data_IF_352447931184
#
_entry.id   IF_352447931184
#
_cell.length_a   1.000
_cell.length_b   1.000
_cell.length_c   1.000
_cell.angle_alpha   90.00
_cell.angle_beta   90.00
_cell.angle_gamma   90.00
#
_symmetry.space_group_name_H-M   'P 1'
#
loop_
_entity.id
_entity.type
_entity.pdbx_description
1 polymer ?
#
# COMPACT_ATOMS: atom_id res chain seq x y z
N UNK A 1 -0.80 -19.66 30.47
CA UNK A 1 -2.06 -19.18 29.84
C UNK A 1 -2.02 -19.51 28.17
N UNK A 2 -2.62 -19.48 27.08
CA UNK A 2 -2.02 -19.11 25.66
C UNK A 2 -2.08 -17.90 25.10
N UNK A 3 -0.78 -17.42 24.52
CA UNK A 3 -0.54 -16.31 24.34
C UNK A 3 -0.59 -16.37 22.62
N UNK A 4 -0.91 -14.90 22.16
CA UNK A 4 -0.96 -14.60 20.46
C UNK A 4 0.05 -13.49 20.29
N UNK A 5 0.80 -14.38 19.11
CA UNK A 5 2.09 -12.89 18.63
C UNK A 5 1.69 -12.03 18.15
N UNK A 6 2.47 -11.44 18.02
CA UNK A 6 1.83 -9.93 17.18
C UNK A 6 1.72 -10.40 15.33
N UNK A 7 2.67 -11.49 14.82
CA UNK A 7 1.79 -11.92 13.64
C UNK A 7 0.66 -12.46 13.70
N UNK A 8 0.27 -13.31 14.47
CA UNK A 8 -0.66 -14.05 14.47
C UNK A 8 -1.86 -12.90 14.84
N UNK A 9 -1.69 -11.97 15.76
CA UNK A 9 -2.63 -11.00 16.10
C UNK A 9 -3.49 -10.07 14.43
N UNK A 10 -2.05 -9.71 13.52
CA UNK A 10 -2.19 -9.22 12.47
C UNK A 10 -2.60 -10.32 11.35
N UNK A 11 -2.37 -11.15 11.33
CA UNK A 11 -3.34 -12.54 10.21
C UNK A 11 -4.67 -12.38 10.78
N UNK A 12 -5.14 -12.47 12.05
CA UNK A 12 -6.32 -12.73 12.68
C UNK A 12 -7.17 -11.02 12.01
N UNK A 13 -6.44 -9.73 12.59
CA UNK A 13 -6.45 -8.79 12.11
C UNK A 13 -7.25 -8.59 10.65
N UNK A 14 -6.57 -8.78 9.76
CA UNK A 14 -6.38 -9.17 8.30
C UNK A 14 -7.84 -9.77 8.10
N UNK A 15 -7.86 -10.91 8.07
CA UNK A 15 -8.81 -11.80 7.87
C UNK A 15 -10.43 -11.03 8.50
N UNK A 16 -10.46 -10.54 10.20
CA UNK A 16 -11.71 -10.14 10.16
C UNK A 16 -11.88 -8.80 9.24
N UNK A 17 -10.87 -7.82 9.53
CA UNK A 17 -11.07 -6.55 8.35
C UNK A 17 -11.49 -7.22 7.10
N UNK A 18 -11.37 -8.42 6.64
CA UNK A 18 -11.55 -8.74 5.05
C UNK A 18 -12.97 -9.29 5.03
N UNK A 19 -13.19 -10.21 6.13
CA UNK A 19 -14.67 -10.41 6.31
C UNK A 19 -15.60 -9.24 6.74
N UNK A 20 -15.34 -8.13 7.56
CA UNK A 20 -16.18 -7.17 7.83
C UNK A 20 -16.46 -6.40 6.79
N UNK A 21 -15.67 -6.53 6.10
CA UNK A 21 -15.05 -5.41 4.51
C UNK A 21 -16.32 -5.74 3.37
N UNK A 22 -16.11 -7.59 2.80
CA UNK A 22 -16.85 -8.33 2.16
C UNK A 22 -18.39 -7.42 2.63
N UNK A 23 -18.93 -8.11 3.85
CA UNK A 23 -20.44 -7.61 3.97
C UNK A 23 -20.31 -5.96 3.84
N UNK A 24 -19.44 -5.60 3.74
CA UNK A 24 -19.95 -4.14 3.63
C UNK A 24 -20.08 -3.37 1.77
N UNK A 25 -18.86 -4.30 1.32
CA UNK A 25 -19.01 -4.62 -0.27
C UNK A 25 -19.17 -5.11 -0.71
N UNK A 26 -20.12 -5.81 -0.88
CA UNK A 26 -20.23 -7.56 -1.71
C UNK A 26 -19.24 -7.83 -3.42
N UNK A 27 -18.80 -6.97 -3.92
CA UNK A 27 -17.98 -6.46 -5.21
C UNK A 27 -17.07 -6.97 -4.63
N UNK A 28 -16.36 -6.78 -3.16
CA UNK A 28 -15.08 -7.03 -3.30
C UNK A 28 -14.59 -8.40 -2.92
N UNK A 29 -15.99 -9.25 -2.04
CA UNK A 29 -15.93 -10.73 -2.08
C UNK A 29 -15.47 -11.41 -3.39
N UNK A 30 -16.35 -10.75 -4.27
CA UNK A 30 -15.91 -11.32 -6.24
C UNK A 30 -14.82 -11.01 -6.27
N UNK A 31 -14.20 -10.08 -6.06
CA UNK A 31 -12.75 -9.75 -6.24
C UNK A 31 -11.81 -10.35 -6.06
N UNK A 32 -12.42 -11.45 -4.49
CA UNK A 32 -11.16 -12.15 -3.60
C UNK A 32 -11.71 -13.63 -4.56
N UNK A 33 -12.71 -13.68 -4.63
CA UNK A 33 -13.20 -14.80 -5.21
C UNK A 33 -12.23 -15.33 -6.63
N UNK A 34 -12.13 -13.78 -7.33
CA UNK A 34 -11.67 -14.27 -8.57
C UNK A 34 -10.15 -14.10 -8.65
N UNK A 35 -9.44 -13.57 -7.48
CA UNK A 35 -8.35 -13.44 -7.48
C UNK A 35 -7.54 -14.59 -6.88
N UNK A 36 -8.36 -15.36 -6.28
CA UNK A 36 -8.09 -16.80 -5.66
C UNK A 36 -7.94 -17.54 -7.14
N UNK A 37 -8.90 -17.68 -7.66
CA UNK A 37 -8.90 -18.42 -9.18
C UNK A 37 -7.83 -18.00 -10.06
N UNK A 38 -7.00 -17.38 -10.52
CA UNK A 38 -6.46 -16.57 -10.98
C UNK A 38 -4.81 -16.74 -10.31
N UNK A 39 -4.88 -16.57 -8.99
CA UNK A 39 -3.58 -17.39 -8.80
C UNK A 39 -3.32 -19.00 -8.81
N UNK A 40 -4.36 -19.46 -8.40
CA UNK A 40 -4.95 -20.95 -8.58
C UNK A 40 -3.75 -21.48 -9.96
N UNK A 41 -4.74 -20.96 -11.13
CA UNK A 41 -4.15 -21.06 -12.41
C UNK A 41 -3.10 -20.90 -12.34
N UNK A 42 -2.36 -19.60 -12.27
CA UNK A 42 -1.10 -19.63 -12.52
C UNK A 42 0.11 -20.55 -11.44
N UNK A 43 -0.22 -20.56 -10.52
CA UNK A 43 0.57 -21.68 -10.11
C UNK A 43 0.20 -23.15 -10.54
N UNK A 44 -0.94 -23.47 -11.02
CA UNK A 44 -0.72 -24.86 -12.11
C UNK A 44 -0.16 -24.38 -13.31
N UNK A 45 -0.21 -23.59 -13.80
CA UNK A 45 0.58 -23.41 -14.84
C UNK A 45 2.22 -23.39 -14.50
N UNK A 46 2.68 -22.65 -14.42
CA UNK A 46 3.85 -21.73 -13.45
C UNK A 46 4.71 -22.88 -12.56
N UNK A 47 3.68 -23.74 -11.82
CA UNK A 47 4.48 -24.37 -10.95
C UNK A 47 5.25 -23.41 -9.77
N UNK A 48 6.69 -23.94 -9.36
CA UNK A 48 7.57 -23.45 -8.22
C UNK A 48 7.64 -21.91 -8.83
N UNK A 49 7.64 -21.59 -9.92
CA UNK A 49 7.96 -19.85 -10.55
C UNK A 49 6.82 -19.15 -10.16
N UNK A 50 5.87 -19.57 -9.84
CA UNK A 50 4.68 -18.70 -9.24
C UNK A 50 4.93 -18.40 -8.03
N UNK A 51 5.94 -18.56 -7.15
CA UNK A 51 6.00 -18.64 -5.75
C UNK A 51 7.45 -17.62 -5.35
N UNK A 52 8.03 -17.92 -6.80
CA UNK A 52 9.70 -16.33 -6.88
C UNK A 52 9.08 -15.33 -6.01
N UNK A 53 8.05 -14.79 -6.20
CA UNK A 53 7.70 -13.43 -4.93
C UNK A 53 6.94 -13.97 -3.92
N UNK A 54 6.80 -15.01 -3.28
CA UNK A 54 6.25 -15.43 -1.95
C UNK A 54 5.40 -16.73 -2.16
N UNK A 55 5.31 -17.22 -1.25
CA UNK A 55 4.59 -18.42 -1.52
C UNK A 55 3.01 -18.58 -1.92
N UNK A 56 1.96 -19.18 -2.15
CA UNK A 56 1.02 -18.96 -2.59
C UNK A 56 0.25 -18.53 -0.97
N UNK A 57 0.85 -19.63 -0.40
CA UNK A 57 -0.21 -19.36 1.18
C UNK A 57 0.07 -17.72 1.82
N UNK A 58 1.47 -16.89 1.39
CA UNK A 58 1.53 -15.72 1.85
C UNK A 58 0.63 -14.73 0.79
N UNK A 59 0.48 -15.19 -0.51
CA UNK A 59 -0.28 -14.49 -1.71
C UNK A 59 -1.94 -14.77 -1.58
N UNK A 60 -2.48 -15.62 -0.69
CA UNK A 60 -3.94 -15.68 -0.58
C UNK A 60 -4.23 -14.63 0.03
N UNK A 61 -3.20 -14.67 1.69
CA UNK A 61 -3.77 -13.91 2.98
C UNK A 61 -2.78 -12.84 2.47
N UNK A 62 -1.88 -12.04 1.59
CA UNK A 62 -1.43 -11.05 1.03
C UNK A 62 -3.09 -9.80 1.51
N UNK A 63 -2.58 -8.50 1.95
CA UNK A 63 -3.75 -7.46 1.64
C UNK A 63 -3.12 -6.48 2.03
N UNK A 64 -3.29 -5.26 1.42
CA UNK A 64 -3.59 -4.09 1.97
C UNK A 64 -5.04 -3.13 2.12
N UNK A 65 -4.69 -2.61 3.30
CA UNK A 65 -6.21 -1.66 3.79
C UNK A 65 -5.61 -0.25 3.45
N UNK A 66 -6.79 0.67 3.52
CA UNK A 66 -6.26 2.05 3.32
C UNK A 66 -7.01 2.62 3.96
N UNK A 67 -6.53 3.68 5.17
CA UNK A 67 -7.47 4.36 5.98
C UNK A 67 -7.44 6.28 5.94
N UNK A 68 -8.05 6.77 6.89
CA UNK A 68 -8.01 8.31 6.63
C UNK A 68 -8.18 8.89 8.31
N UNK A 69 -7.40 9.67 8.93
CA UNK A 69 -7.76 10.38 10.02
C UNK A 69 -7.55 11.63 9.99
N UNK A 70 -7.81 12.45 10.58
CA UNK A 70 -8.37 14.31 10.53
C UNK A 70 -7.18 14.90 10.84
N UNK A 71 -6.88 13.66 12.35
CA UNK A 71 -5.51 14.84 13.20
C UNK A 71 -4.37 14.10 13.51
N UNK A 72 -3.35 14.83 13.76
CA UNK A 72 -2.13 14.15 14.52
C UNK A 72 -2.22 13.31 15.58
N UNK A 73 -2.82 13.75 16.27
CA UNK A 73 -3.39 12.69 17.82
C UNK A 73 -4.03 11.44 17.22
N UNK A 74 -5.04 11.36 15.93
CA UNK A 74 -5.33 10.11 16.02
C UNK A 74 -4.76 9.24 14.97
N UNK A 75 -3.95 9.95 14.00
CA UNK A 75 -2.63 9.42 13.69
C UNK A 75 -2.06 8.62 14.71
N UNK A 76 -1.53 9.57 16.05
CA UNK A 76 -0.71 8.57 16.95
C UNK A 76 -1.64 7.44 17.34
N UNK A 77 -3.01 7.58 17.60
CA UNK A 77 -3.89 6.34 18.04
C UNK A 77 -3.68 4.94 16.99
N UNK A 78 -3.88 5.55 15.79
CA UNK A 78 -3.46 4.34 14.63
C UNK A 78 -2.17 3.94 14.90
N UNK A 79 -1.20 4.37 15.13
CA UNK A 79 0.08 3.89 15.11
C UNK A 79 0.40 2.90 16.36
N UNK A 80 -0.41 3.37 17.64
CA UNK A 80 -0.57 2.37 18.67
C UNK A 80 -1.32 1.11 18.15
N UNK A 81 -2.36 1.24 17.78
CA UNK A 81 -3.09 0.34 17.06
C UNK A 81 -2.44 -1.23 16.43
N UNK A 82 -1.77 -0.03 15.22
CA UNK A 82 -0.66 -1.02 14.72
C UNK A 82 0.32 -1.35 14.99
N UNK A 83 0.63 -0.61 16.04
CA UNK A 83 2.27 -1.11 16.94
C UNK A 83 1.49 -2.83 17.20
N UNK A 84 0.56 -2.66 18.01
CA UNK A 84 0.26 -3.92 18.90
C UNK A 84 -0.15 -5.35 17.63
N UNK A 85 0.37 -5.03 15.93
CA UNK A 85 -0.09 -5.76 15.18
C UNK A 85 1.76 -5.92 14.11
N UNK A 86 2.81 -5.72 15.46
CA UNK A 86 4.35 -5.77 14.77
C UNK A 86 4.12 -4.72 13.13
N UNK A 87 3.25 -3.64 13.24
CA UNK A 87 3.44 -2.81 12.16
C UNK A 87 4.10 -1.72 12.52
N UNK A 88 5.25 -1.04 11.71
CA UNK A 88 5.86 0.01 11.59
C UNK A 88 4.82 1.42 10.39
N UNK A 89 5.35 2.67 10.86
CA UNK A 89 5.07 3.61 9.64
C UNK A 89 6.62 3.48 8.36
N UNK A 90 6.44 3.37 7.40
CA UNK A 90 7.12 3.29 6.44
C UNK A 90 6.87 4.12 5.53
N UNK A 91 7.93 4.99 4.98
CA UNK A 91 8.10 6.10 3.83
C UNK A 91 6.86 7.04 3.75
N UNK A 92 7.35 8.36 3.28
CA UNK A 92 6.46 9.74 3.22
C UNK A 92 5.63 9.84 1.88
N UNK A 93 4.08 10.03 2.18
CA UNK A 93 4.08 10.05 0.69
C UNK A 93 3.40 11.92 0.59
N UNK A 94 3.49 12.36 -0.16
CA UNK A 94 2.66 13.99 0.07
C UNK A 94 1.54 13.80 -1.33
N UNK A 95 0.56 13.44 -1.07
CA UNK A 95 -0.55 13.51 -1.80
C UNK A 95 -1.11 14.48 -2.24
N UNK A 96 -0.75 15.75 -2.07
CA UNK A 96 -0.88 17.45 -1.92
C UNK A 96 0.11 18.03 -3.40
N UNK A 97 0.54 17.32 -3.61
CA UNK A 97 1.69 16.94 -4.57
C UNK A 97 1.48 16.41 -5.72
N UNK A 98 1.13 15.28 -5.58
CA UNK A 98 1.23 14.19 -6.54
C UNK A 98 0.01 13.96 -7.09
N UNK A 99 -0.91 15.10 -6.92
CA UNK A 99 -2.17 14.62 -7.28
C UNK A 99 -2.88 16.06 -8.42
N UNK A 100 -2.95 15.54 -9.47
CA UNK A 100 -3.54 16.74 -10.23
C UNK A 100 -4.62 17.68 -9.67
N UNK A 101 -5.53 16.26 -9.24
CA UNK A 101 -6.87 16.67 -8.30
C UNK A 101 -6.63 17.51 -6.84
N UNK A 102 -7.51 18.47 -6.13
CA UNK A 102 -7.07 18.68 -4.82
C UNK A 102 -7.36 17.01 -3.62
N UNK A 103 -6.39 16.98 -3.63
CA UNK A 103 -6.45 15.81 -2.34
C UNK A 103 -5.39 16.27 -1.08
N UNK A 104 -5.90 16.83 -0.11
CA UNK A 104 -5.35 17.25 0.94
C UNK A 104 -4.54 16.52 1.82
N UNK A 105 -3.83 15.57 1.77
CA UNK A 105 -3.73 14.71 2.88
C UNK A 105 -2.09 14.09 2.39
N UNK A 106 -1.44 14.19 3.45
CA UNK A 106 0.15 13.15 3.30
C UNK A 106 -0.37 12.05 4.52
N UNK A 107 0.85 11.16 4.17
CA UNK A 107 0.01 9.57 4.40
C UNK A 107 1.49 8.76 4.70
N UNK A 108 1.50 7.88 5.58
CA UNK A 108 2.42 6.38 5.39
C UNK A 108 1.78 5.21 5.27
N UNK A 109 2.74 4.49 5.03
CA UNK A 109 2.28 2.71 5.32
C UNK A 109 2.49 1.70 6.80
N UNK A 110 1.64 1.69 7.37
CA UNK A 110 2.35 0.73 8.28
C UNK A 110 2.18 -0.44 7.94
N UNK A 111 3.88 -0.99 8.28
CA UNK A 111 3.88 -2.27 7.63
C UNK A 111 4.87 -3.50 8.59
N UNK A 112 4.62 -4.47 8.53
CA UNK A 112 6.23 -5.30 9.11
C UNK A 112 7.25 -5.17 8.63
N UNK A 113 8.15 -5.20 8.95
CA UNK A 113 9.89 -4.70 8.44
C UNK A 113 10.63 -5.88 8.03
N UNK A 114 10.34 -6.79 9.14
CA UNK A 114 11.24 -8.04 9.14
C UNK A 114 10.84 -8.47 8.17
N UNK A 115 11.92 -9.38 7.47
CA UNK A 115 11.78 -10.22 6.19
C UNK A 115 10.42 -11.70 7.19
N UNK A 116 10.92 -12.06 8.12
CA UNK A 116 10.16 -13.85 8.19
C UNK A 116 8.68 -13.07 8.81
N UNK A 117 8.31 -11.53 9.68
CA UNK A 117 6.91 -11.40 9.90
C UNK A 117 6.58 -11.22 8.48
N UNK A 118 7.18 -10.76 7.25
CA UNK A 118 6.39 -10.26 5.72
C UNK A 118 6.39 -11.57 5.60
N UNK A 119 7.42 -12.26 5.46
CA UNK A 119 6.84 -13.90 5.10
C UNK A 119 5.44 -14.64 5.83
N UNK A 120 5.39 -14.68 6.59
CA UNK A 120 4.09 -14.95 8.06
C UNK A 120 2.75 -14.55 7.49
N UNK A 121 2.60 -12.64 7.22
CA UNK A 121 1.94 -12.06 6.63
C UNK A 121 2.26 -10.53 6.28
N UNK A 122 1.95 -10.08 5.20
CA UNK A 122 2.50 -9.16 4.70
C UNK A 122 1.07 -7.82 5.06
N UNK A 123 0.22 -7.73 5.62
CA UNK A 123 -0.93 -7.25 5.93
C UNK A 123 -0.08 -5.63 6.07
N UNK A 124 -0.59 -4.55 5.48
CA UNK A 124 -0.06 -3.45 5.08
C UNK A 124 -1.46 -2.73 5.23
N UNK A 125 -1.30 -1.13 5.75
CA UNK A 125 -2.51 0.18 5.90
C UNK A 125 -1.57 1.39 5.29
N UNK A 126 -1.98 1.63 4.02
CA UNK A 126 -2.07 2.83 3.93
C UNK A 126 -2.93 4.05 4.79
N UNK A 127 -1.98 5.05 5.26
CA UNK A 127 -2.66 5.78 6.22
C UNK A 127 -2.75 7.28 5.79
N UNK A 128 -3.47 7.76 5.54
CA UNK A 128 -3.46 9.44 4.99
C UNK A 128 -4.19 10.06 6.31
N UNK A 129 -3.08 11.67 6.46
CA UNK A 129 -3.59 12.54 7.20
C UNK A 129 -3.95 13.97 6.60
N UNK A 130 -5.34 14.05 6.86
CA UNK A 130 -5.98 15.74 6.28
C UNK A 130 -4.77 16.45 6.49
N UNK A 131 -5.04 17.51 5.86
CA UNK A 131 -4.01 18.79 6.46
C UNK A 131 -4.64 20.28 6.29
N UNK A 132 -5.57 19.74 7.64
CA UNK A 132 -6.36 21.44 7.66
C UNK A 132 -5.62 22.34 8.04
N UNK A 133 -4.44 22.55 8.00
CA UNK A 133 -3.71 23.88 8.38
C UNK A 133 -3.14 24.17 6.96
N UNK A 134 -2.99 23.38 5.58
CA UNK A 134 -2.59 23.80 4.44
C UNK A 134 -3.71 24.91 3.55
N UNK A 135 -3.23 25.88 3.87
CA UNK A 135 -4.63 27.26 3.23
C UNK A 135 -4.12 27.34 1.49
N UNK A 136 -3.68 26.33 0.95
CA UNK A 136 -4.63 26.05 -0.44
C UNK A 136 -5.43 25.54 -0.50
N UNK A 137 -5.99 24.55 0.59
CA UNK A 137 -7.22 24.34 0.72
C UNK A 137 -8.28 24.29 1.81
N UNK A 138 -7.37 24.99 2.26
CA UNK A 138 -8.84 25.74 3.83
C UNK A 138 -7.91 27.20 4.53
N UNK A 139 -9.06 27.65 3.78
CA UNK A 139 -9.10 29.36 4.27
C UNK A 139 -9.29 29.32 6.04
N UNK A 140 -8.53 30.52 6.66
CA UNK A 140 -8.73 30.70 8.45
C UNK A 140 -10.05 30.02 8.70
N UNK A 141 -11.32 30.44 8.02
CA UNK A 141 -12.52 30.05 9.01
C UNK A 141 -13.27 29.04 8.18
N UNK A 142 -12.64 28.28 7.17
CA UNK A 142 -13.15 26.67 6.90
C UNK A 142 -11.98 25.77 7.65
N UNK A 143 -11.01 26.07 8.09
CA UNK A 143 -9.95 25.49 8.83
C UNK A 143 -10.28 25.39 10.57
N UNK A 144 -10.80 26.21 11.12
CA UNK A 144 -11.15 27.10 12.50
C UNK A 144 -12.10 25.65 12.65
N UNK A 145 -13.40 25.95 11.56
CA UNK A 145 -14.60 24.89 11.75
C UNK A 145 -14.52 23.45 11.93
N UNK A 146 -13.60 23.34 10.77
CA UNK A 146 -12.78 21.65 10.68
C UNK A 146 -11.94 21.18 11.67
N UNK A 147 -11.28 21.68 11.93
CA UNK A 147 -10.76 21.50 12.68
C UNK A 147 -11.36 21.16 14.79
N UNK A 148 -12.30 22.23 14.57
CA UNK A 148 -13.43 21.72 15.83
C UNK A 148 -13.89 21.35 15.93
N UNK A 149 -14.99 20.60 14.61
CA UNK A 149 -15.40 19.37 14.47
C UNK A 149 -14.82 18.12 14.53
N UNK A 150 -13.65 18.43 14.24
CA UNK A 150 -12.25 16.81 14.58
C UNK A 150 -12.15 16.88 15.77
N UNK A 151 -11.62 17.78 16.59
CA UNK A 151 -11.82 17.80 17.83
C UNK A 151 -12.81 17.31 18.79
N UNK A 152 -13.75 17.36 18.52
CA UNK A 152 -14.98 16.52 18.77
C UNK A 152 -14.82 14.98 19.17
N UNK A 153 -13.86 13.85 18.05
CA UNK A 153 -14.23 12.88 17.55
C UNK A 153 -13.32 11.74 18.51
N UNK A 154 -13.86 11.15 18.83
CA UNK A 154 -13.01 9.67 19.19
C UNK A 154 -13.36 8.48 18.70
N UNK A 155 -12.55 8.12 17.78
CA UNK A 155 -12.06 7.14 16.99
C UNK A 155 -11.42 5.81 17.56
N UNK A 156 -10.62 5.63 19.00
CA UNK A 156 -10.44 4.54 19.29
C UNK A 156 -11.25 4.45 20.96
N UNK A 157 -11.66 3.73 21.16
CA UNK A 157 -11.75 3.05 22.70
C UNK A 157 -10.82 3.36 23.67
N UNK A 158 -10.94 3.74 24.59
CA UNK A 158 -9.19 3.45 25.69
C UNK A 158 -9.05 1.94 26.01
N UNK A 159 -10.06 1.06 25.87
CA UNK A 159 -9.49 -0.21 25.91
C UNK A 159 -8.90 -0.54 25.38
N UNK A 160 -9.20 -0.34 24.08
CA UNK A 160 -8.54 -0.62 22.27
C UNK A 160 -7.08 0.31 22.37
N UNK A 161 -6.74 1.21 23.16
CA UNK A 161 -5.61 1.61 23.11
C UNK A 161 -4.50 1.13 24.11
N UNK A 162 -5.28 0.98 25.10
CA UNK A 162 -4.17 0.47 26.70
C UNK A 162 -4.06 -1.20 26.16
N UNK A 163 -4.91 -2.10 25.33
CA UNK A 163 -4.09 -3.23 24.77
C UNK A 163 -3.43 -3.67 23.60
N UNK A 164 -3.64 -2.25 23.17
CA UNK A 164 -2.52 -1.79 21.94
C UNK A 164 -1.18 -1.54 22.32
N UNK A 165 -0.79 -0.69 23.55
CA UNK A 165 0.08 -0.16 24.23
C UNK A 165 0.76 -1.80 24.82
N UNK A 166 0.09 -2.76 25.25
CA UNK A 166 0.78 -3.77 26.10
C UNK A 166 1.17 -4.61 24.73
N UNK A 167 0.41 -5.07 24.09
CA UNK A 167 0.85 -5.53 22.84
C UNK A 167 2.05 -4.99 22.32
N UNK A 168 2.20 -3.77 22.40
CA UNK A 168 3.19 -3.37 21.30
C UNK A 168 4.73 -3.68 22.02
N UNK A 169 4.49 -3.28 23.58
CA UNK A 169 5.51 -4.03 24.68
C UNK A 169 5.93 -5.40 24.72
N UNK A 170 4.64 -6.37 25.24
CA UNK A 170 5.19 -7.61 25.28
C UNK A 170 5.28 -8.19 24.09
N UNK A 171 5.16 -7.66 22.83
CA UNK A 171 5.17 -8.44 21.44
C UNK A 171 3.89 -9.84 21.62
N UNK A 172 3.12 -9.65 22.52
CA UNK A 172 1.89 -10.71 22.52
C UNK A 172 1.02 -10.22 23.26
N UNK A 173 -0.22 -11.04 23.19
CA UNK A 173 -1.57 -10.78 24.22
C UNK A 173 -1.49 -11.88 24.53
N UNK A 174 -2.34 -12.21 26.03
CA UNK A 174 -3.29 -13.26 26.49
C UNK A 174 -4.69 -13.92 25.64
N UNK A 175 -4.86 -14.67 24.99
CA UNK A 175 -5.62 -15.32 24.37
C UNK A 175 -7.74 -14.13 24.39
N UNK A 176 -7.66 -13.93 25.93
CA UNK A 176 -8.89 -13.12 25.91
C UNK A 176 -8.72 -12.08 25.75
N UNK A 177 -7.47 -10.76 25.98
CA UNK A 177 -7.15 -9.54 25.68
C UNK A 177 -7.09 -9.45 24.04
N UNK A 178 -6.32 -10.37 23.16
CA UNK A 178 -6.43 -10.82 22.15
C UNK A 178 -8.23 -10.56 21.96
N UNK A 179 -8.32 -11.74 21.80
CA UNK A 179 -9.93 -11.21 21.49
C UNK A 179 -10.85 -9.85 21.52
N UNK A 180 -10.53 -9.51 22.58
CA UNK A 180 -11.10 -8.11 23.06
C UNK A 180 -10.22 -6.99 21.91
N UNK A 181 -8.79 -7.25 21.77
CA UNK A 181 -7.93 -6.10 20.54
C UNK A 181 -8.36 -6.36 19.97
N UNK A 182 -8.54 -7.72 18.97
CA UNK A 182 -9.04 -7.70 17.40
C UNK A 182 -10.68 -7.28 17.59
N UNK A 183 -11.54 -7.63 18.33
CA UNK A 183 -12.95 -7.06 18.50
C UNK A 183 -13.03 -5.76 18.39
N UNK A 184 -12.49 -4.59 18.77
CA UNK A 184 -12.61 -3.25 18.94
C UNK A 184 -11.61 -2.94 17.79
N UNK A 185 -10.71 -3.56 17.39
CA UNK A 185 -9.47 -2.63 16.49
C UNK A 185 -10.55 -3.08 15.34
N UNK A 186 -11.03 -4.12 15.10
CA UNK A 186 -11.72 -3.75 13.85
C UNK A 186 -13.12 -3.26 13.75
N UNK A 187 -13.76 -2.89 14.93
CA UNK A 187 -14.85 -2.25 14.86
C UNK A 187 -14.72 -0.71 14.68
N UNK A 188 -13.32 -0.07 14.90
CA UNK A 188 -13.06 1.10 14.93
C UNK A 188 -12.93 1.56 13.12
N UNK A 189 -12.76 0.44 12.73
CA UNK A 189 -12.50 0.64 10.95
C UNK A 189 -13.93 0.29 10.00
N UNK A 190 -14.87 -0.25 10.98
CA UNK A 190 -16.36 -0.38 10.46
C UNK A 190 -17.07 1.17 10.02
N UNK A 191 -17.40 0.62 8.64
CA UNK A 191 -18.41 2.24 8.53
C UNK A 191 -20.00 2.51 9.56
N UNK A 192 -19.45 3.62 9.94
CA UNK A 192 -20.85 4.35 10.73
C UNK A 192 -22.36 4.16 10.41
N UNK A 193 -23.09 3.97 10.93
CA UNK A 193 -24.27 4.38 10.44
C UNK A 193 -25.11 5.50 10.93
N UNK A 194 -24.07 6.31 11.86
CA UNK A 194 -24.49 7.73 12.02
C UNK A 194 -24.60 8.51 10.90
N UNK A 195 -25.87 9.43 11.24
CA UNK A 195 -26.01 10.38 9.76
C UNK A 195 -25.11 11.62 9.65
N UNK A 196 -24.16 11.56 8.31
CA UNK A 196 -23.90 12.96 7.96
C UNK A 196 -24.48 13.80 7.99
N UNK A 197 -24.10 15.08 8.58
CA UNK A 197 -24.30 16.72 8.47
C UNK A 197 -23.72 16.51 6.34
N UNK A 198 -25.19 16.88 5.81
CA UNK A 198 -25.12 17.10 4.63
C UNK A 198 -24.50 18.33 4.01
N UNK A 199 -25.00 19.31 5.01
CA UNK A 199 -24.77 21.05 4.47
C UNK A 199 -22.94 21.24 4.44
N UNK A 200 -22.28 20.13 5.94
CA UNK A 200 -20.83 20.56 6.15
C UNK A 200 -20.40 19.26 5.21
N UNK A 201 -20.98 17.96 4.67
CA UNK A 201 -20.47 17.17 3.91
C UNK A 201 -20.43 18.10 2.57
N UNK A 202 -21.12 18.79 1.77
CA UNK A 202 -21.29 19.50 0.94
C UNK A 202 -20.23 20.67 0.82
N UNK A 203 -20.42 20.99 1.96
CA UNK A 203 -18.93 22.18 2.14
C UNK A 203 -17.66 21.85 1.71
N UNK A 204 -17.22 20.50 2.56
CA UNK A 204 -15.55 19.77 2.05
C UNK A 204 -15.68 19.28 1.11
N UNK A 205 -16.81 18.76 0.44
CA UNK A 205 -16.53 18.31 -1.17
C UNK A 205 -16.14 19.18 -2.05
N UNK A 206 -16.73 20.23 -2.04
CA UNK A 206 -16.45 21.67 -2.50
C UNK A 206 -14.74 21.35 -2.92
N UNK A 207 -14.48 21.14 -1.76
CA UNK A 207 -12.65 21.52 -1.57
C UNK A 207 -12.00 20.21 -2.13
N UNK A 208 -12.96 18.69 -1.13
CA UNK A 208 -11.88 17.61 -1.78
C UNK A 208 -12.92 17.08 -1.46
N UNK A 209 -13.20 15.60 -2.40
CA UNK A 209 -14.22 14.44 -1.44
C UNK A 209 -13.20 13.58 -0.86
N UNK A 210 -12.32 13.85 -0.48
CA UNK A 210 -11.54 13.28 0.31
C UNK A 210 -11.52 13.81 1.55
N UNK A 211 -11.30 15.12 1.59
CA UNK A 211 -11.52 16.29 2.69
C UNK A 211 -12.93 16.01 3.37
N UNK A 212 -14.21 15.87 2.23
CA UNK A 212 -15.71 15.31 3.32
C UNK A 212 -15.50 14.14 4.07
N UNK A 213 -14.54 13.13 3.75
CA UNK A 213 -14.56 11.82 3.68
C UNK A 213 -14.19 11.55 5.31
N UNK A 214 -13.13 12.45 5.44
CA UNK A 214 -12.38 12.73 6.50
C UNK A 214 -13.00 13.52 7.80
N UNK A 215 -13.01 14.61 7.18
CA UNK A 215 -13.72 16.00 8.04
C UNK A 215 -15.22 16.35 8.10
N UNK A 216 -15.94 15.40 7.22
CA UNK A 216 -17.52 15.38 6.99
C UNK A 216 -18.08 14.14 7.90
N UNK A 217 -17.49 13.03 8.42
CA UNK A 217 -17.83 12.18 9.30
C UNK A 217 -17.31 12.04 10.79
N UNK A 218 -17.81 11.48 11.96
CA UNK A 218 -17.58 10.91 13.11
C UNK A 218 -16.67 9.95 13.56
N UNK A 219 -16.68 9.01 12.26
CA UNK A 219 -16.10 7.88 12.61
C UNK A 219 -14.72 7.88 11.21
N UNK A 220 -13.87 6.62 11.47
CA UNK A 220 -12.80 6.60 10.36
C UNK A 220 -13.70 5.13 9.86
N UNK A 221 -13.36 4.73 8.38
CA UNK A 221 -13.72 3.23 8.28
C UNK A 221 -12.67 2.91 6.93
N UNK A 222 -12.48 1.29 6.55
CA UNK A 222 -12.07 1.27 5.36
C UNK A 222 -12.13 1.58 4.28
N UNK A 223 -11.75 2.26 3.63
CA UNK A 223 -11.64 3.27 2.21
C UNK A 223 -11.48 1.79 0.95
N UNK A 224 -10.81 0.87 1.31
CA UNK A 224 -10.50 0.02 0.56
C UNK A 224 -9.93 -1.05 0.86
N UNK A 225 -10.08 -2.29 0.57
CA UNK A 225 -9.19 -3.36 0.70
C UNK A 225 -8.78 -4.01 -0.67
N UNK A 226 -7.56 -4.49 -0.71
CA UNK A 226 -6.66 -4.74 -1.93
C UNK A 226 -6.01 -6.16 -1.49
N UNK A 227 -6.25 -7.40 -2.61
CA UNK A 227 -6.30 -8.79 -2.55
C UNK A 227 -5.06 -8.59 -3.63
N UNK A 228 -3.88 -9.28 -3.68
CA UNK A 228 -2.64 -9.72 -4.37
C UNK A 228 -3.25 -10.55 -5.33
N UNK A 229 -2.89 -10.43 -6.64
CA UNK A 229 -3.28 -11.31 -7.34
C UNK A 229 -1.97 -11.32 -8.01
N UNK A 230 -1.51 -12.86 -8.74
CA UNK A 230 -0.26 -13.23 -9.70
C UNK A 230 -0.32 -12.86 -11.32
N UNK A 231 -1.53 -12.76 -11.55
CA UNK A 231 -1.66 -11.80 -13.22
C UNK A 231 -3.11 -11.33 -12.78
N UNK A 232 -2.10 -9.29 -12.92
CA UNK A 232 -3.56 -8.82 -12.74
C UNK A 232 -4.64 -8.27 -14.25
N UNK A 233 -4.09 -8.84 -15.56
CA UNK A 233 -4.35 -8.83 -16.71
C UNK A 233 -5.36 -9.68 -16.93
N UNK A 234 -4.85 -10.95 -16.37
CA UNK A 234 -6.19 -12.12 -16.45
C UNK A 234 -7.41 -11.79 -15.38
N UNK A 235 -7.28 -10.88 -13.93
CA UNK A 235 -7.88 -11.08 -12.94
C UNK A 235 -8.89 -9.81 -13.88
N UNK A 236 -8.29 -8.84 -14.28
CA UNK A 236 -9.08 -7.42 -15.21
C UNK A 236 -9.80 -7.95 -15.89
N UNK A 237 -9.25 -9.24 -17.12
CA UNK A 237 -10.25 -9.68 -17.63
C UNK A 237 -11.47 -10.25 -17.20
N UNK A 238 -11.42 -11.48 -16.22
CA UNK A 238 -12.33 -12.26 -15.27
C UNK A 238 -13.36 -10.94 -14.74
N UNK A 239 -12.98 -9.63 -14.35
CA UNK A 239 -13.96 -9.06 -13.52
C UNK A 239 -14.80 -8.45 -14.33
N UNK A 240 -13.78 -7.93 -15.63
CA UNK A 240 -14.93 -7.59 -17.18
C UNK A 240 -15.85 -7.92 -16.96
N UNK A 241 -15.50 -9.57 -17.85
CA UNK A 241 -16.73 -10.75 -17.84
C UNK A 241 -17.74 -10.88 -17.06
N UNK A 242 -17.71 -10.33 -15.65
CA UNK A 242 -18.61 -10.98 -14.68
C UNK A 242 -19.10 -9.31 -14.50
N UNK A 243 -19.27 -8.34 -15.60
CA UNK A 243 -20.03 -6.98 -15.34
C UNK A 243 -19.82 -6.15 -14.51
N UNK A 244 -18.36 -6.44 -13.83
CA UNK A 244 -17.95 -5.41 -12.99
C UNK A 244 -16.79 -4.19 -13.58
N UNK A 245 -17.58 -3.10 -13.76
CA UNK A 245 -16.79 -1.40 -14.50
C UNK A 245 -15.52 -1.27 -13.76
N UNK A 246 -14.17 -2.16 -14.59
CA UNK A 246 -13.00 -1.66 -14.23
C UNK A 246 -12.51 -0.35 -14.46
N UNK A 247 -11.40 0.22 -14.33
CA UNK A 247 -10.99 1.65 -14.61
C UNK A 247 -10.21 1.24 -15.22
N UNK A 248 -10.46 2.07 -16.76
CA UNK A 248 -10.07 2.07 -17.89
C UNK A 248 -7.87 1.50 -17.93
N UNK A 249 -7.20 1.75 -17.07
CA UNK A 249 -6.03 1.58 -17.00
C UNK A 249 -5.44 1.28 -16.10
N UNK A 250 -4.53 -0.21 -15.85
CA UNK A 250 -3.36 -0.78 -14.99
C UNK A 250 -2.47 0.72 -14.63
N UNK A 251 -2.48 0.98 -13.21
CA UNK A 251 -0.94 1.52 -13.34
C UNK A 251 -0.15 0.99 -13.06
N UNK A 252 1.06 1.15 -12.87
CA UNK A 252 2.70 1.15 -12.94
C UNK A 252 3.09 0.24 -14.36
N UNK A 253 4.31 -0.10 -13.97
CA UNK A 253 5.05 -0.98 -15.06
C UNK A 253 4.04 -1.80 -16.52
N UNK A 254 4.29 -1.63 -17.26
CA UNK A 254 3.25 -2.10 -18.48
C UNK A 254 3.61 -4.05 -18.46
N UNK A 255 2.53 -4.52 -18.74
CA UNK A 255 3.21 -5.99 -18.98
C UNK A 255 3.95 -6.05 -20.44
N UNK A 256 4.94 -7.27 -19.96
CA UNK A 256 6.18 -7.16 -20.82
C UNK A 256 6.89 -8.20 -20.52
N UNK A 257 7.86 -8.99 -20.92
CA UNK A 257 8.22 -10.39 -20.84
C UNK A 257 9.55 -10.25 -20.08
N UNK A 258 10.14 -9.16 -19.15
CA UNK A 258 11.13 -9.50 -18.48
C UNK A 258 10.19 -9.55 -16.99
N UNK A 259 11.44 -9.17 -15.66
CA UNK A 259 10.56 -8.94 -14.56
C UNK A 259 10.04 -8.32 -13.57
N UNK A 260 9.22 -8.48 -13.22
CA UNK A 260 7.95 -7.63 -12.84
C UNK A 260 8.39 -6.87 -11.78
N UNK A 261 8.43 -5.67 -11.49
CA UNK A 261 9.21 -4.30 -10.74
C UNK A 261 7.78 -3.29 -9.57
N UNK A 262 8.74 -2.74 -8.54
CA UNK A 262 7.27 -2.41 -7.84
C UNK A 262 5.68 -3.43 -7.93
N UNK A 263 4.77 -2.02 -8.19
CA UNK A 263 4.01 -3.00 -8.12
C UNK A 263 2.85 -2.25 -9.46
N UNK A 264 1.77 -3.36 -10.27
CA UNK A 264 0.56 -3.09 -11.26
C UNK A 264 -0.44 -2.97 -9.94
N UNK A 265 -1.19 -1.84 -10.61
CA UNK A 265 -2.71 -1.84 -9.54
C UNK A 265 -4.21 -1.46 -10.40
N UNK A 266 -5.11 -1.78 -9.96
CA UNK A 266 -6.43 -1.02 -10.90
C UNK A 266 -7.56 -1.31 -9.71
N UNK A 267 -8.36 -0.72 -9.64
CA UNK A 267 -9.99 -0.37 -9.38
C UNK A 267 -10.92 -1.11 -9.94
N UNK A 268 -11.89 -1.39 -9.27
CA UNK A 268 -13.68 -1.33 -10.30
C UNK A 268 -14.13 0.01 -9.07
N UNK A 269 -14.99 0.64 -10.04
CA UNK A 269 -15.49 2.07 -9.96
C UNK A 269 -16.54 2.02 -8.34
N UNK A 270 -16.43 2.78 -7.62
CA UNK A 270 -17.14 3.24 -6.27
C UNK A 270 -18.72 3.28 -6.77
N UNK A 271 -19.20 1.75 -6.22
CA UNK A 271 -20.34 1.55 -5.64
C UNK A 271 -21.24 2.77 -4.95
N UNK A 272 -22.28 3.49 -5.23
CA UNK A 272 -23.05 4.90 -4.75
C UNK A 272 -23.49 3.73 -3.56
N UNK A 273 -23.18 4.12 -2.44
CA UNK A 273 -23.82 3.63 -0.63
C UNK A 273 -24.70 4.55 -0.14
N UNK A 274 -25.83 4.24 0.11
CA UNK A 274 -26.57 4.39 0.87
C UNK A 274 -25.95 5.13 2.32
N UNK A 275 -26.51 6.26 2.50
CA UNK A 275 -26.18 7.16 3.69
C UNK A 275 -27.46 7.44 4.28
N UNK A 276 -27.32 7.51 5.53
CA UNK A 276 -28.31 8.61 6.25
C UNK A 276 -27.41 10.15 6.40
N UNK A 277 -28.42 11.22 5.72
CA UNK A 277 -28.35 12.27 5.53
C UNK A 277 -28.68 13.24 6.61
N UNK A 278 -28.43 13.94 7.67
CA UNK A 278 -29.17 15.04 8.36
C UNK A 278 -29.15 16.00 7.48
N UNK A 279 -30.55 16.35 7.37
CA UNK A 279 -30.39 18.03 6.53
C UNK A 279 -30.79 19.07 7.87
N UNK A 280 -30.72 20.43 7.49
CA UNK A 280 -30.60 21.11 8.15
C UNK A 280 -31.74 21.62 9.22
N UNK A 281 -33.17 21.12 8.97
CA UNK A 281 -34.12 20.95 9.95
C UNK A 281 -34.43 20.27 10.98
N UNK A 282 -33.26 19.09 10.84
CA UNK A 282 -33.06 17.92 11.52
C UNK A 282 -33.55 17.24 10.72
N UNK A 283 -34.45 16.55 10.02
CA UNK A 283 -34.58 15.78 9.45
C UNK A 283 -33.64 14.11 8.90
N UNK A 284 -33.88 13.36 9.00
CA UNK A 284 -32.84 12.29 7.94
C UNK A 284 -33.59 11.90 6.62
N UNK A 285 -33.02 11.87 5.83
CA UNK A 285 -33.11 11.05 4.81
C UNK A 285 -32.05 9.95 4.13
N UNK A 286 -32.39 9.01 3.27
CA UNK A 286 -31.45 8.86 2.43
C UNK A 286 -30.79 9.20 1.42
N UNK A 287 -29.41 9.61 1.35
CA UNK A 287 -28.71 10.14 0.39
C UNK A 287 -27.87 9.27 0.02
N UNK A 288 -26.59 9.31 -1.13
CA UNK A 288 -25.57 8.14 -1.15
C UNK A 288 -24.22 8.87 -1.49
N UNK A 289 -22.90 8.45 -0.99
CA UNK A 289 -21.32 8.73 -1.30
C UNK A 289 -21.20 7.48 -2.29
N UNK A 290 -20.09 8.16 -2.56
CA UNK A 290 -18.84 7.68 -3.44
C UNK A 290 -18.11 7.46 -3.08
N UNK A 291 -17.75 6.88 -1.76
CA UNK A 291 -16.33 6.88 -1.07
C UNK A 291 -15.57 5.84 -1.20
N UNK A 292 -16.37 4.72 -1.19
CA UNK A 292 -15.54 3.50 -1.09
C UNK A 292 -15.25 2.65 -3.00
N UNK A 293 -14.49 1.65 -3.05
CA UNK A 293 -14.20 0.95 -4.28
C UNK A 293 -13.23 -0.23 -3.92
N UNK A 294 -12.95 -0.68 -5.31
CA UNK A 294 -12.25 -2.23 -4.37
C UNK A 294 -10.91 -1.90 -5.56
N UNK A 295 -9.77 -2.48 -5.13
CA UNK A 295 -8.65 -2.25 -5.83
C UNK A 295 -8.11 -3.65 -5.48
N UNK A 296 -7.40 -3.69 -6.67
CA UNK A 296 -6.44 -4.96 -6.73
C UNK A 296 -4.71 -4.58 -7.14
N UNK A 297 -3.87 -5.54 -6.87
CA UNK A 297 -2.66 -5.32 -7.26
C UNK A 297 -1.71 -6.44 -7.60
N UNK A 298 -0.55 -6.45 -8.18
CA UNK A 298 0.29 -7.41 -8.45
C UNK A 298 1.53 -6.75 -7.56
N UNK A 299 2.74 -7.30 -7.41
CA UNK A 299 3.62 -7.02 -6.83
C UNK A 299 4.97 -7.80 -7.16
N UNK A 300 6.05 -7.01 -7.99
CA UNK A 300 7.24 -7.68 -8.44
C UNK A 300 8.32 -7.08 -7.15
N UNK A 301 9.90 -6.67 -7.97
CA UNK A 301 10.51 -6.51 -7.02
C UNK A 301 10.93 -4.96 -6.82
N UNK A 302 11.19 -5.41 -5.54
CA UNK A 302 11.91 -3.90 -4.96
C UNK A 302 12.76 -3.04 -5.79
N UNK A 303 13.07 -2.04 -6.20
CA UNK A 303 13.72 -1.34 -6.50
C UNK A 303 14.91 -0.61 -6.08
N UNK A 304 16.13 -0.47 -6.34
CA UNK A 304 17.14 0.61 -5.68
C UNK A 304 16.62 1.83 -6.18
N UNK A 305 17.28 2.96 -5.58
CA UNK A 305 17.32 4.27 -6.03
C UNK A 305 17.67 4.38 -7.55
N UNK A 306 18.66 3.96 -8.03
CA UNK A 306 19.11 3.85 -9.44
C UNK A 306 18.31 3.23 -10.06
N UNK A 307 17.58 2.01 -9.75
CA UNK A 307 16.16 1.22 -10.32
C UNK A 307 15.04 2.15 -10.63
N UNK A 308 14.55 2.88 -9.54
CA UNK A 308 13.44 4.10 -8.98
C UNK A 308 13.88 5.21 -10.32
N UNK A 309 14.57 5.60 -10.24
CA UNK A 309 14.99 6.42 -11.02
C UNK A 309 15.13 6.08 -12.97
N UNK A 310 15.86 5.32 -13.28
CA UNK A 310 15.28 4.40 -14.27
C UNK A 310 13.42 4.18 -14.28
N UNK A 311 13.10 3.95 -13.56
CA UNK A 311 11.51 3.44 -14.05
C UNK A 311 10.97 4.71 -14.08
N UNK A 312 11.28 5.57 -13.13
CA UNK A 312 10.60 6.94 -13.76
C UNK A 312 10.88 8.07 -14.79
N UNK A 313 11.79 7.64 -15.61
CA UNK A 313 12.86 8.03 -16.82
C UNK A 313 11.72 7.13 -17.55
N UNK A 314 11.36 6.52 -17.92
CA UNK A 314 10.68 5.57 -18.34
C UNK A 314 9.33 5.70 -18.59
N UNK A 315 8.62 6.15 -17.22
CA UNK A 315 7.36 6.23 -17.41
C UNK A 315 7.25 7.93 -18.25
N UNK A 316 8.06 9.02 -17.52
CA UNK A 316 8.21 10.04 -18.13
C UNK A 316 8.20 10.11 -19.68
N UNK A 317 9.06 8.74 -20.30
CA UNK A 317 8.95 8.90 -21.93
C UNK A 317 8.09 8.62 -22.59
N UNK A 318 7.16 7.83 -21.83
CA UNK A 318 6.08 7.13 -22.24
C UNK A 318 5.33 8.12 -22.30
N UNK A 319 5.03 9.43 -21.25
CA UNK A 319 4.16 10.07 -21.42
C UNK A 319 4.26 11.09 -22.32
N UNK A 320 5.46 11.62 -22.55
CA UNK A 320 5.99 12.23 -23.13
C UNK A 320 5.46 11.72 -25.26
N UNK A 321 5.74 10.27 -25.10
CA UNK A 321 6.10 10.12 -26.44
C UNK A 321 3.83 9.71 -26.96
N UNK A 322 3.18 9.03 -25.84
CA UNK A 322 1.75 9.01 -25.60
C UNK A 322 1.15 10.48 -25.97
N UNK A 323 1.77 11.44 -25.87
CA UNK A 323 0.77 13.26 -25.76
C UNK A 323 1.58 13.20 -27.16
N UNK A 324 2.56 12.98 -28.20
CA UNK A 324 2.90 13.40 -29.08
C UNK A 324 2.00 12.07 -30.55
N UNK A 325 1.95 11.54 -29.81
CA UNK A 325 0.73 10.08 -30.85
C UNK A 325 -0.52 9.64 -30.39
N UNK A 326 -1.27 10.97 -29.93
CA UNK A 326 -2.94 10.26 -29.61
C UNK A 326 -3.39 9.27 -29.66
N UNK A 327 -2.98 8.85 -31.06
CA UNK A 327 -3.81 7.60 -31.85
C UNK A 327 -2.70 6.45 -31.48
N UNK A 328 -1.97 6.29 -30.99
CA UNK A 328 -1.18 5.16 -30.41
C UNK A 328 -1.59 5.06 -28.93
N UNK A 329 -1.58 3.27 -29.36
CA UNK A 329 -1.98 2.55 -27.88
C UNK A 329 -0.48 2.90 -27.01
N UNK A 330 -1.00 3.68 -25.85
CA UNK A 330 0.10 4.30 -24.61
C UNK A 330 0.59 2.57 -24.04
N UNK A 331 -0.21 1.54 -23.94
CA UNK A 331 0.46 0.80 -23.87
C UNK A 331 1.98 -0.59 -24.52
N UNK A 332 1.71 -0.27 -25.62
CA UNK A 332 2.56 -0.72 -26.73
C UNK A 332 3.29 0.09 -26.66
N UNK A 333 3.60 1.57 -26.46
CA UNK A 333 4.63 2.92 -25.89
C UNK A 333 4.80 2.09 -24.86
N UNK A 334 5.06 2.02 -23.76
CA UNK A 334 5.77 1.52 -22.77
C UNK A 334 6.06 0.44 -22.85
N UNK A 335 5.67 -0.55 -23.61
CA UNK A 335 6.08 -2.22 -23.64
C UNK A 335 7.16 -2.03 -24.25
N UNK A 336 7.41 -1.07 -25.29
CA UNK A 336 8.61 -1.28 -26.40
C UNK A 336 9.77 -0.40 -25.77
N UNK A 337 9.05 0.65 -24.76
CA UNK A 337 10.04 1.46 -24.10
C UNK A 337 10.94 0.60 -23.13
N UNK A 338 9.93 -0.08 -22.45
CA UNK A 338 10.79 -1.14 -21.00
C UNK A 338 11.02 -2.16 -21.83
N UNK A 339 11.09 -3.15 -23.19
CA UNK A 339 11.36 -4.26 -23.53
C UNK A 339 13.34 -3.24 -24.23
N UNK A 340 12.85 -2.27 -24.39
CA UNK A 340 14.47 -1.39 -25.15
C UNK A 340 15.53 -0.73 -23.78
N UNK A 341 14.98 -0.36 -22.55
CA UNK A 341 15.29 -0.43 -21.48
C UNK A 341 15.68 -0.91 -20.49
N UNK A 342 15.05 -1.48 -19.84
CA UNK A 342 14.55 -2.10 -18.23
C UNK A 342 15.39 -3.87 -19.03
N UNK A 343 16.62 -3.92 -17.37
CA UNK A 343 17.13 -6.21 -17.86
C UNK A 343 15.84 -6.63 -17.82
N UNK A 344 16.04 -7.48 -19.64
CA UNK A 344 15.25 -8.19 -19.26
C UNK A 344 15.13 -9.52 -18.29
N UNK A 345 15.53 -9.41 -17.10
CA UNK A 345 15.71 -10.78 -16.75
C UNK A 345 16.65 -10.38 -15.17
N UNK A 346 16.30 -11.41 -14.51
CA UNK A 346 16.11 -10.96 -12.37
C UNK A 346 17.92 -10.76 -12.25
N UNK A 347 18.19 -11.57 -13.06
CA UNK A 347 19.73 -11.38 -13.28
C UNK A 347 20.58 -10.27 -13.93
N UNK A 348 19.71 -10.10 -14.43
CA UNK A 348 19.91 -8.59 -15.21
C UNK A 348 20.36 -7.10 -14.51
N UNK A 349 18.48 -7.21 -13.38
CA UNK A 349 18.81 -6.57 -12.76
C UNK A 349 19.64 -6.33 -11.34
N UNK A 350 20.30 -7.39 -10.92
CA UNK A 350 21.08 -7.82 -9.62
C UNK A 350 22.51 -7.33 -10.01
N UNK A 351 22.45 -7.31 -11.17
CA UNK A 351 23.76 -7.35 -11.96
C UNK A 351 24.17 -6.18 -12.71
N UNK A 352 23.20 -5.16 -12.53
CA UNK A 352 23.14 -3.44 -12.53
C UNK A 352 22.65 -3.37 -11.50
N UNK A 353 22.43 -3.63 -9.95
CA UNK A 353 21.88 -3.12 -9.32
C UNK A 353 20.71 -2.06 -9.29
N UNK A 354 19.65 -2.86 -9.26
CA UNK A 354 18.84 -1.99 -9.88
C UNK A 354 17.91 -2.34 -9.58
N UNK A 355 17.85 -3.38 -8.36
CA UNK A 355 16.68 -4.27 -8.02
C UNK A 355 17.77 -4.93 -6.73
N UNK A 356 16.55 -4.83 -5.46
CA UNK A 356 16.87 -5.56 -4.22
C UNK A 356 17.07 -6.70 -4.15
N UNK A 357 17.75 -7.83 -3.83
CA UNK A 357 18.09 -9.13 -3.66
C UNK A 357 18.13 -9.78 -2.52
N UNK A 358 17.41 -11.12 -1.69
CA UNK A 358 18.22 -11.66 -0.83
C UNK A 358 19.11 -12.54 -1.47
N UNK A 359 20.90 -13.08 -0.92
CA UNK A 359 21.65 -14.28 -2.09
C UNK A 359 21.75 -15.36 -0.70
N UNK A 360 21.66 -16.40 -1.37
CA UNK A 360 21.88 -17.57 -0.40
C UNK A 360 22.73 -18.28 -1.23
N UNK A 361 24.51 -19.20 -0.91
CA UNK A 361 24.94 -20.16 -1.84
C UNK A 361 24.01 -20.95 -2.94
N UNK A 362 24.55 -21.26 -3.46
CA UNK A 362 23.63 -22.38 -4.69
C UNK A 362 23.91 -24.09 -3.75
N UNK A 363 22.30 -24.34 -3.97
CA UNK A 363 22.37 -25.81 -3.91
C UNK A 363 23.72 -26.62 -4.56
N UNK A 364 24.12 -26.67 -6.15
CA UNK A 364 24.94 -27.30 -6.82
C UNK A 364 26.49 -25.97 -7.10
N UNK A 365 27.42 -25.93 -6.08
CA UNK A 365 28.65 -24.87 -6.16
C UNK A 365 29.09 -25.52 -7.31
N UNK A 366 30.14 -24.86 -8.43
CA UNK A 366 31.21 -25.29 -8.62
C UNK A 366 32.16 -26.16 -7.91
N UNK A 367 32.26 -27.22 -8.70
CA UNK A 367 33.51 -28.41 -7.86
C UNK A 367 34.36 -28.85 -8.86
N UNK A 368 34.90 -27.58 -9.30
CA UNK A 368 35.88 -27.72 -10.44
C UNK A 368 37.35 -27.26 -9.92
N UNK A 369 37.60 -27.48 -8.45
CA UNK A 369 38.43 -26.28 -8.13
C UNK A 369 38.57 -24.71 -8.16
N UNK A 370 38.24 -24.04 -8.83
CA UNK A 370 37.82 -22.24 -9.42
C UNK A 370 37.67 -22.00 -7.43
N UNK A 371 38.48 -20.68 -7.47
CA UNK A 371 37.76 -20.22 -6.00
C UNK A 371 36.44 -19.64 -6.74
N UNK A 372 36.05 -19.06 -5.35
CA UNK A 372 35.04 -18.11 -4.93
C UNK A 372 35.15 -16.87 -5.68
N UNK A 373 34.34 -16.08 -6.73
CA UNK A 373 34.77 -15.15 -7.43
C UNK A 373 34.38 -13.69 -5.84
N UNK A 374 35.21 -12.68 -6.24
CA UNK A 374 34.89 -11.65 -5.10
C UNK A 374 33.75 -10.93 -5.28
N UNK A 375 32.73 -10.41 -6.83
CA UNK A 375 31.78 -9.31 -6.70
C UNK A 375 30.65 -10.14 -7.00
N UNK A 376 29.96 -9.67 -6.05
CA UNK A 376 28.43 -10.41 -6.65
C UNK A 376 27.71 -10.88 -7.74
N UNK A 377 28.14 -9.89 -8.58
CA UNK A 377 27.58 -10.18 -10.28
C UNK A 377 28.35 -11.75 -10.43
N UNK A 378 29.64 -11.43 -10.44
CA UNK A 378 30.99 -12.78 -11.15
C UNK A 378 29.97 -14.11 -10.33
N UNK A 379 29.79 -13.61 -8.76
CA UNK A 379 29.30 -14.93 -7.97
C UNK A 379 27.60 -15.79 -8.43
N UNK A 380 26.92 -14.50 -8.86
CA UNK A 380 25.87 -15.08 -9.47
C UNK A 380 25.69 -15.43 -10.98
N UNK A 381 26.28 -15.14 -11.31
CA UNK A 381 26.76 -15.34 -13.21
C UNK A 381 27.38 -17.05 -13.36
N UNK A 382 28.40 -17.23 -12.37
CA UNK A 382 28.76 -18.42 -12.22
C UNK A 382 28.13 -19.88 -11.61
N UNK A 383 26.94 -18.91 -11.23
CA UNK A 383 26.03 -20.47 -10.08
C UNK A 383 26.65 -20.64 -8.75
N UNK A 384 27.91 -19.74 -8.14
CA UNK A 384 28.17 -19.88 -6.94
C UNK A 384 27.10 -19.55 -6.03
N UNK A 385 26.12 -18.57 -6.22
CA UNK A 385 25.13 -17.89 -5.31
C UNK A 385 23.66 -17.49 -6.01
N UNK A 386 22.65 -18.52 -5.63
CA UNK A 386 21.25 -17.74 -6.29
C UNK A 386 20.77 -16.55 -5.31
N UNK A 387 20.62 -15.59 -6.61
CA UNK A 387 19.60 -14.04 -6.27
C UNK A 387 18.20 -14.74 -6.18
N UNK A 388 17.44 -14.17 -4.92
CA UNK A 388 16.48 -14.16 -4.94
C UNK A 388 15.27 -12.92 -4.68
N UNK A 389 14.84 -12.36 -5.54
CA UNK A 389 13.78 -10.72 -5.33
C UNK A 389 13.35 -11.12 -3.72
N UNK A 390 13.77 -9.44 -4.14
CA UNK A 390 12.73 -8.84 -2.25
C UNK A 390 11.43 -8.06 -3.06
N UNK A 391 10.44 -8.89 -2.66
CA UNK A 391 9.42 -8.76 -3.06
C UNK A 391 9.43 -6.66 -2.78
N UNK A 392 8.87 -6.16 -3.39
CA UNK A 392 8.10 -4.64 -3.28
C UNK A 392 6.72 -4.59 -2.16
N UNK A 393 7.16 -4.31 -0.64
CA UNK A 393 5.95 -4.08 0.10
C UNK A 393 5.58 -2.44 0.38
N UNK A 394 5.88 -1.39 -1.00
CA UNK A 394 5.56 -0.33 0.10
C UNK A 394 4.27 0.05 -1.43
N UNK A 395 4.38 1.67 -1.43
CA UNK A 395 3.12 1.91 -2.19
C UNK A 395 4.01 2.62 -3.07
N UNK A 396 2.73 2.89 -4.48
CA UNK A 396 3.54 3.92 -5.71
C UNK A 396 3.07 5.44 -5.29
N UNK A 397 3.82 6.49 -5.62
CA UNK A 397 3.00 7.64 -4.77
C UNK A 397 2.03 7.83 -6.09
N UNK A 398 2.82 8.42 -7.35
CA UNK A 398 2.05 8.43 -8.53
C UNK A 398 1.09 7.56 -8.57
N UNK A 399 0.62 6.45 -8.67
CA UNK A 399 -0.32 6.06 -8.52
C UNK A 399 -1.23 5.80 -7.83
N UNK A 400 -1.42 5.97 -6.25
CA UNK A 400 -1.50 6.13 -5.18
C UNK A 400 -2.60 7.55 -5.56
N UNK A 401 -1.76 8.28 -6.57
CA UNK A 401 -2.83 9.37 -6.37
C UNK A 401 -3.65 9.66 -7.74
N UNK A 402 -2.95 9.25 -8.52
CA UNK A 402 -4.20 8.29 -9.93
C UNK A 402 -5.32 7.56 -9.51
N UNK A 403 -5.09 6.42 -9.06
CA UNK A 403 -5.99 5.67 -8.06
C UNK A 403 -7.17 6.53 -7.18
N UNK A 404 -6.60 7.77 -6.67
CA UNK A 404 -7.74 8.63 -5.69
C UNK A 404 -8.52 9.38 -7.20
N UNK A 405 -7.58 10.07 -7.65
CA UNK A 405 -8.49 11.14 -9.06
C UNK A 405 -9.67 10.14 -9.53
N UNK A 406 -9.30 8.79 -10.20
CA UNK A 406 -10.12 8.50 -11.09
C UNK A 406 -11.67 8.04 -10.25
N UNK A 407 -11.52 8.16 -8.56
CA UNK A 407 -12.63 7.30 -8.15
C UNK A 407 -12.95 8.65 -7.49
N UNK A 408 -12.36 10.21 -7.82
CA UNK A 408 -13.13 11.11 -7.32
C UNK A 408 -14.35 11.83 -8.36
N UNK A 409 -15.35 12.34 -7.59
CA UNK A 409 -16.33 13.12 -8.97
C UNK A 409 -15.86 14.48 -9.40
N UNK A 410 -15.11 14.75 -9.37
CA UNK A 410 -14.85 16.37 -9.15
C UNK A 410 -13.50 16.59 -9.02
N UNK A 411 -12.85 17.66 -9.65
CA UNK A 411 -11.11 17.93 -9.22
C UNK A 411 -11.06 18.81 -8.27
N UNK A 412 -11.53 19.28 -7.30
CA UNK A 412 -11.90 19.76 -6.24
C UNK A 412 -11.51 21.43 -6.30
N UNK A 413 -11.09 22.01 -5.17
CA UNK A 413 -10.54 23.64 -5.25
C UNK A 413 -8.66 23.45 -4.70
N UNK A 414 -8.18 23.97 -5.07
CA UNK A 414 -6.56 23.99 -4.79
C UNK A 414 -6.31 25.80 -4.76
N UNK A 415 -6.02 26.48 -4.14
CA UNK A 415 -5.39 28.02 -4.42
C UNK A 415 -3.65 27.72 -4.47
N UNK A 416 -3.49 27.98 -5.59
CA UNK A 416 -2.11 27.44 -6.34
C UNK A 416 -1.07 28.99 -6.22
N UNK A 417 -1.85 30.39 -5.63
CA UNK A 417 -0.99 31.33 -5.23
C UNK A 417 -0.48 31.55 -3.75
N UNK A 418 -1.06 30.54 -3.02
CA UNK A 418 -0.52 30.68 -1.54
C UNK A 418 0.70 29.29 -1.29
N UNK A 419 1.18 29.61 -0.63
CA UNK A 419 2.16 28.46 -0.14
C UNK A 419 1.85 27.45 0.87
N UNK A 420 2.22 26.29 0.66
CA UNK A 420 1.62 24.97 0.65
C UNK A 420 2.39 25.03 2.63
N UNK A 421 1.43 24.37 3.66
CA UNK A 421 2.22 24.05 5.23
C UNK A 421 2.95 22.85 4.59
N UNK A 422 4.72 23.12 5.19
CA UNK A 422 5.32 21.90 4.68
C UNK A 422 5.10 20.68 5.74
N UNK A 423 5.25 20.05 5.35
CA UNK A 423 5.35 18.50 5.74
C UNK A 423 6.55 17.40 5.19
N UNK A 424 6.80 17.15 5.92
CA UNK A 424 8.35 16.01 6.07
C UNK A 424 7.82 14.68 6.65
N UNK A 425 8.58 13.76 6.11
CA UNK A 425 9.02 12.57 7.32
C UNK A 425 9.32 12.98 8.85
N UNK A 426 10.24 14.12 9.53
CA UNK A 426 10.02 14.50 10.49
C UNK A 426 9.00 14.96 11.04
N UNK A 427 8.26 15.97 10.73
CA UNK A 427 6.82 16.40 10.78
C UNK A 427 6.23 15.17 11.14
N UNK A 428 5.97 14.19 9.93
CA UNK A 428 5.29 13.10 10.76
C UNK A 428 5.62 11.92 11.39
N UNK A 429 7.21 11.56 11.74
CA UNK A 429 7.48 11.04 12.58
C UNK A 429 7.43 11.95 13.77
N UNK A 430 7.30 13.22 14.22
CA UNK A 430 6.70 14.13 15.56
C UNK A 430 5.09 14.11 15.67
N UNK A 431 4.66 13.60 14.40
CA UNK A 431 2.86 13.54 14.78
C UNK A 431 2.79 12.38 15.15
N UNK A 432 3.24 10.94 14.42
CA UNK A 432 2.86 9.59 15.20
C UNK A 432 3.42 9.30 16.93
N UNK A 433 4.91 10.35 16.87
CA UNK A 433 5.63 9.57 18.23
C UNK A 433 6.58 8.80 17.87
N UNK A 434 6.76 8.13 16.33
CA UNK A 434 7.87 7.03 16.08
C UNK A 434 8.39 7.71 15.17
N UNK A 435 9.97 6.71 14.11
CA UNK A 435 10.39 7.55 13.23
C UNK A 435 9.69 6.57 11.85
N UNK A 436 9.33 7.66 11.31
CA UNK A 436 8.53 6.65 10.00
C UNK A 436 10.18 6.87 9.10
N UNK A 437 10.16 5.20 9.02
CA UNK A 437 11.40 4.42 8.43
C UNK A 437 11.51 4.60 6.65
N UNK A 438 12.89 4.62 6.54
CA UNK A 438 12.87 4.82 4.91
C UNK A 438 12.76 3.58 4.67
N UNK A 439 11.57 3.03 3.06
CA UNK A 439 11.59 1.42 2.35
C UNK A 439 13.12 1.34 2.40
N UNK A 440 13.96 2.49 1.20
CA UNK A 440 15.36 2.12 0.49
C UNK A 440 16.21 1.17 2.11
N UNK A 441 16.29 2.02 3.01
CA UNK A 441 17.44 1.51 4.29
C UNK A 441 16.58 0.13 4.13
N UNK A 442 15.57 -0.18 4.53
CA UNK A 442 14.72 -1.76 5.14
C UNK A 442 15.38 -2.68 3.87
N UNK A 443 15.30 -2.30 2.45
CA UNK A 443 15.78 -3.44 1.87
C UNK A 443 16.81 -3.45 1.51
N UNK A 444 17.94 -2.50 1.65
CA UNK A 444 19.28 -2.80 1.52
C UNK A 444 19.36 -3.27 2.88
N UNK A 445 19.02 -3.54 3.63
CA UNK A 445 19.44 -3.86 5.36
C UNK A 445 19.24 -5.17 4.94
N UNK A 446 18.08 -5.92 4.02
CA UNK A 446 17.74 -7.42 4.21
C UNK A 446 18.54 -8.00 3.15
N UNK A 447 19.07 -7.29 1.78
CA UNK A 447 20.37 -7.26 0.89
C UNK A 447 21.49 -7.57 1.68
N UNK A 448 22.19 -7.07 1.70
CA UNK A 448 23.43 -6.90 3.30
C UNK A 448 23.21 -7.53 4.26
N UNK A 449 22.48 -8.18 4.62
CA UNK A 449 22.43 -9.35 5.93
C UNK A 449 22.75 -10.53 5.15
N UNK A 450 21.92 -10.49 3.91
CA UNK A 450 21.98 -12.02 3.11
C UNK A 450 23.55 -11.90 2.76
N UNK A 451 23.80 -10.83 2.04
CA UNK A 451 25.45 -10.80 1.17
C UNK A 451 26.42 -11.30 2.08
N UNK A 452 26.28 -10.68 4.03
CA UNK A 452 27.37 -10.86 4.68
C UNK A 452 27.00 -12.23 5.60
N UNK A 453 26.17 -13.23 5.18
CA UNK A 453 26.11 -14.58 5.11
C UNK A 453 26.57 -14.90 4.25
N UNK A 454 26.35 -14.77 3.08
CA UNK A 454 27.08 -15.71 2.13
C UNK A 454 28.93 -15.44 2.22
N UNK A 455 28.89 -13.90 1.98
CA UNK A 455 30.45 -13.82 2.61
C UNK A 455 31.19 -14.73 3.85
N UNK A 456 30.54 -15.10 4.77
CA UNK A 456 30.74 -16.15 5.77
C UNK A 456 30.40 -17.73 5.02
N UNK A 457 29.99 -17.89 4.14
CA UNK A 457 29.68 -19.49 4.09
C UNK A 457 30.50 -19.76 2.75
N UNK A 458 31.12 -19.00 1.99
CA UNK A 458 32.10 -18.86 0.90
C UNK A 458 33.68 -18.49 1.00
N UNK A 459 33.51 -18.11 2.79
CA UNK A 459 35.01 -17.59 2.95
C UNK A 459 35.65 -16.28 2.80
N UNK A 460 34.98 -15.54 2.32
CA UNK A 460 35.47 -14.36 1.76
C UNK A 460 35.34 -13.33 2.81
N UNK A 461 36.69 -12.32 3.09
CA UNK A 461 37.24 -11.69 3.70
C UNK A 461 36.62 -9.92 3.24
N UNK A 462 36.41 -9.78 2.37
CA UNK A 462 35.40 -8.47 1.82
C UNK A 462 33.68 -8.27 1.82
N UNK A 463 33.73 -6.88 1.49
CA UNK A 463 32.34 -6.55 1.94
C UNK A 463 31.76 -7.03 0.01
N UNK A 464 30.84 -7.63 0.05
CA UNK A 464 30.15 -8.09 -1.48
C UNK A 464 29.16 -7.11 -1.66
N UNK A 465 29.80 -6.59 -2.45
CA UNK A 465 28.91 -5.36 -3.55
C UNK A 465 28.87 -5.68 -4.31
#
# INVERSE_FOLDING_TARGET
MSTISQWQLRAAFAARLSKMYGHEVPAYTTLVDVAREVNDDVLRTRGADAERLGSISRVTAERHGAIRVGTPRELAQVARVFGALGMHPVGFYDLREAAASAVPVVSTAFRPVDGEELARNPFRVFTSLLTPADPRFFDAGLRMRLEAFLATRELFPPELLALADRAAVERELPREEAESFLQLAVAAFELSGEPVDRSWYETLERISAVAADIGGVRSTHVNHLTPRVLDIDELYRRMTDRGIEMIDTIQGPPAWKGPDVLLRQTSFRALAEPRAMRLADGSVESGALRVRFGEVEARGIALTHEGRALYDELLGAVDEQASRNPTGARADIARTLWERHMPGSEAGLAAGGLAYFTYRPADERPRDGTEPPTTIGALVRQGWVRAEPIVYEDFLPRSAAGIFQSNLSGEGTRDNDKEGTAYDAAWLSGAIGRDVLDPYALYEQQQDRSLAQVARDLGLTGTLR
#
